data_IF_351642301437
#
_entry.id   IF_351642301437
#
_cell.length_a   1.000
_cell.length_b   1.000
_cell.length_c   1.000
_cell.angle_alpha   90.00
_cell.angle_beta   90.00
_cell.angle_gamma   90.00
#
_symmetry.space_group_name_H-M   'P 1'
#
loop_
_entity.id
_entity.type
_entity.pdbx_description
1 polymer ?
#
# COMPACT_ATOMS: atom_id res chain seq x y z
N UNK A 1 -1.19 5.63 -12.44
CA UNK A 1 -1.44 4.47 -12.44
C UNK A 1 -1.62 3.44 -11.33
N UNK A 2 -2.09 2.87 -10.43
CA UNK A 2 -2.13 1.96 -9.37
C UNK A 2 -1.28 0.65 -9.78
N UNK A 3 -0.76 0.34 -8.87
CA UNK A 3 0.26 -1.08 -8.69
C UNK A 3 -0.90 -1.95 -7.25
N UNK A 4 -0.45 -3.43 -7.37
CA UNK A 4 -0.42 -4.01 -6.22
C UNK A 4 0.12 -4.03 -5.32
N UNK A 5 0.04 -4.42 -3.46
CA UNK A 5 0.88 -4.10 -2.36
C UNK A 5 1.99 -5.22 -2.77
N UNK A 6 1.85 -6.08 -3.27
CA UNK A 6 3.47 -6.78 -3.30
C UNK A 6 4.40 -6.12 -4.10
N UNK A 7 4.04 -5.28 -5.19
CA UNK A 7 4.61 -4.65 -5.97
C UNK A 7 4.95 -3.26 -5.17
N UNK A 8 4.50 -2.84 -4.57
CA UNK A 8 4.30 -1.71 -3.60
C UNK A 8 5.73 -1.64 -3.02
N UNK A 9 5.06 -3.13 -1.82
CA UNK A 9 6.69 -3.74 -1.51
C UNK A 9 8.12 -4.11 -1.73
N UNK A 10 7.77 -4.38 -3.15
CA UNK A 10 9.28 -4.63 -3.90
C UNK A 10 9.68 -3.62 -4.16
N UNK A 11 9.10 -2.36 -4.27
CA UNK A 11 9.38 -1.11 -4.66
C UNK A 11 10.09 -0.55 -3.66
N UNK A 12 9.48 -0.99 -2.12
CA UNK A 12 10.02 -0.11 -1.41
C UNK A 12 11.10 -0.82 -0.54
N UNK A 13 11.06 -2.08 -0.81
CA UNK A 13 12.85 -3.14 -0.70
C UNK A 13 13.67 -2.57 -1.52
N UNK A 14 13.65 -1.93 -2.44
CA UNK A 14 14.43 -1.19 -3.53
C UNK A 14 15.19 -0.03 -3.07
N UNK A 15 14.25 0.61 -1.69
CA UNK A 15 14.92 1.74 -1.11
C UNK A 15 15.11 1.50 -0.01
N UNK A 16 15.48 0.38 1.13
CA UNK A 16 16.04 -0.05 1.95
C UNK A 16 14.72 0.12 3.34
N UNK A 17 13.27 0.17 2.61
CA UNK A 17 12.10 0.22 3.57
C UNK A 17 12.16 -1.80 3.39
N UNK A 18 12.05 -1.57 5.11
CA UNK A 18 11.76 -2.95 5.34
C UNK A 18 10.16 -3.74 5.23
N UNK A 19 9.90 -4.67 4.60
CA UNK A 19 8.80 -5.35 4.70
C UNK A 19 8.52 -6.80 5.12
N UNK A 20 7.69 -7.51 5.45
CA UNK A 20 7.50 -8.86 5.43
C UNK A 20 7.75 -9.63 4.56
N UNK A 21 8.67 -10.85 4.69
CA UNK A 21 8.67 -11.46 3.53
C UNK A 21 7.61 -12.37 3.11
N UNK A 22 7.62 -11.99 1.77
CA UNK A 22 6.17 -12.75 1.43
C UNK A 22 6.49 -12.42 -0.96
N UNK A 23 5.58 -13.46 -0.66
CA UNK A 23 5.29 -14.20 -2.37
C UNK A 23 3.81 -14.24 -2.67
N UNK A 24 4.02 -14.05 -3.62
CA UNK A 24 2.77 -13.28 -5.08
C UNK A 24 2.25 -14.66 -5.76
N UNK A 25 1.14 -14.75 -5.33
CA UNK A 25 0.34 -16.38 -5.33
C UNK A 25 -0.61 -16.39 -6.62
N UNK A 26 -0.79 -16.84 -7.97
CA UNK A 26 -1.99 -17.38 -8.49
C UNK A 26 -2.66 -18.54 -8.50
N UNK A 27 -2.24 -19.17 -7.94
CA UNK A 27 -3.46 -20.50 -7.41
C UNK A 27 -3.15 -20.91 -5.73
N UNK A 28 -3.97 -21.63 -5.31
CA UNK A 28 -4.01 -22.21 -3.99
C UNK A 28 -2.47 -22.64 -3.85
N UNK A 29 -2.18 -23.65 -4.97
CA UNK A 29 -1.01 -24.86 -5.09
C UNK A 29 -0.02 -23.94 -4.48
N UNK A 30 0.40 -22.73 -5.12
CA UNK A 30 1.40 -21.31 -4.97
C UNK A 30 1.45 -20.87 -4.08
N UNK A 31 -0.02 -20.90 -2.95
CA UNK A 31 -0.21 -19.91 -1.84
C UNK A 31 0.26 -21.06 -0.75
N UNK A 32 0.36 -22.75 -0.74
CA UNK A 32 0.69 -23.23 0.26
C UNK A 32 1.82 -24.03 0.04
N UNK A 33 2.59 -23.37 -1.13
CA UNK A 33 3.82 -23.69 -1.74
C UNK A 33 4.79 -22.47 -1.52
N UNK A 34 4.16 -21.50 -0.92
CA UNK A 34 4.80 -20.28 -0.46
C UNK A 34 4.86 -19.91 1.04
N UNK A 35 3.81 -20.10 1.79
CA UNK A 35 3.85 -20.45 3.25
C UNK A 35 4.53 -21.41 3.44
N UNK A 36 4.88 -22.71 3.02
CA UNK A 36 6.38 -23.74 3.20
C UNK A 36 7.43 -23.16 3.07
N UNK A 37 7.68 -22.23 1.68
CA UNK A 37 9.01 -21.79 1.51
C UNK A 37 9.68 -20.63 2.50
N UNK A 38 8.06 -19.51 3.15
CA UNK A 38 8.33 -18.84 3.74
C UNK A 38 9.09 -19.74 5.91
N UNK A 39 8.44 -20.75 5.44
CA UNK A 39 8.19 -21.11 7.31
C UNK A 39 7.36 -20.54 7.96
N UNK A 40 8.19 -20.68 9.26
CA UNK A 40 7.96 -19.88 10.29
C UNK A 40 6.29 -20.46 11.08
N UNK A 41 5.63 -20.14 11.99
CA UNK A 41 4.29 -20.25 12.85
C UNK A 41 3.09 -19.50 12.21
N UNK A 42 3.28 -18.25 11.64
CA UNK A 42 2.01 -17.68 11.29
C UNK A 42 2.90 -16.92 10.18
N UNK A 43 1.62 -17.21 9.28
CA UNK A 43 1.15 -16.76 7.79
C UNK A 43 -0.09 -15.68 7.17
N UNK A 44 0.23 -14.51 7.00
CA UNK A 44 -1.12 -14.22 6.33
C UNK A 44 -1.32 -13.79 4.67
N UNK A 45 -2.55 -14.40 4.67
CA UNK A 45 -2.99 -14.74 3.11
C UNK A 45 -3.95 -13.14 2.81
N UNK A 46 -3.34 -12.42 1.62
CA UNK A 46 -4.05 -11.27 1.45
C UNK A 46 -4.44 -11.12 -0.06
N UNK A 47 -5.78 -10.74 -0.02
CA UNK A 47 -6.51 -10.22 -1.98
C UNK A 47 -5.30 -9.18 -2.46
N UNK A 48 -5.36 -8.92 -3.11
CA UNK A 48 -4.43 -8.08 -4.30
C UNK A 48 -5.45 -7.44 -5.07
N UNK A 49 -5.72 -6.71 -5.01
CA UNK A 49 -6.54 -5.66 -5.51
C UNK A 49 -6.42 -4.12 -5.25
N UNK A 50 -6.65 -3.17 -6.27
CA UNK A 50 -5.81 -1.52 -6.01
C UNK A 50 -7.11 -1.02 -4.75
N UNK A 51 -8.01 -1.48 -4.00
CA UNK A 51 -8.87 -0.79 -3.66
C UNK A 51 -8.09 -1.41 -1.91
N UNK A 52 -8.31 -0.57 -0.88
CA UNK A 52 -8.30 -0.35 0.48
C UNK A 52 -9.17 -1.26 1.12
N UNK A 53 -9.29 -1.18 2.00
CA UNK A 53 -10.56 -2.22 2.98
C UNK A 53 -10.71 -3.28 2.59
N UNK A 54 -9.47 -4.18 2.13
CA UNK A 54 -9.40 -5.62 2.27
C UNK A 54 -9.90 -6.13 3.07
N UNK A 55 -9.30 -5.93 4.90
CA UNK A 55 -9.69 -6.54 5.38
C UNK A 55 -10.88 -6.72 6.07
N UNK A 56 -11.58 -5.70 6.12
CA UNK A 56 -13.05 -5.42 6.42
C UNK A 56 -13.82 -6.31 5.49
N UNK A 57 -13.32 -6.39 4.34
CA UNK A 57 -14.24 -7.12 3.34
C UNK A 57 -14.08 -8.80 3.21
N UNK A 58 -12.83 -9.06 4.11
CA UNK A 58 -12.48 -10.82 4.83
C UNK A 58 -11.51 -10.71 3.44
N UNK A 59 -10.61 -9.98 2.75
CA UNK A 59 -10.00 -10.60 2.20
C UNK A 59 -8.45 -10.41 2.64
N UNK A 60 -8.18 -10.18 3.79
CA UNK A 60 -7.19 -10.75 4.54
C UNK A 60 -7.43 -11.45 5.84
N UNK A 61 -6.74 -12.62 5.65
CA UNK A 61 -6.65 -13.67 6.77
C UNK A 61 -5.55 -14.21 7.24
N UNK A 62 -5.60 -14.33 8.53
CA UNK A 62 -4.16 -15.10 9.40
C UNK A 62 -4.56 -16.81 9.51
N UNK A 63 -3.42 -17.22 9.21
CA UNK A 63 -2.83 -18.61 9.24
C UNK A 63 -1.87 -19.29 10.19
N UNK A 64 -2.04 -20.28 10.69
CA UNK A 64 -1.16 -20.89 11.55
C UNK A 64 -0.80 -21.92 11.44
N UNK A 65 -1.37 -22.54 9.72
CA UNK A 65 -0.48 -23.94 9.19
C UNK A 65 -0.73 -23.76 7.52
N UNK A 66 -0.01 -24.50 7.21
CA UNK A 66 -0.64 -24.78 5.54
C UNK A 66 -1.39 -25.45 5.20
N UNK A 67 -2.58 -25.63 5.79
CA UNK A 67 -3.95 -26.43 6.03
C UNK A 67 -4.29 -25.14 5.91
N UNK A 68 -4.63 -24.08 6.84
CA UNK A 68 -5.33 -22.74 6.85
C UNK A 68 -5.27 -22.20 5.78
N UNK A 69 -3.41 -21.52 5.56
CA UNK A 69 -3.34 -21.04 4.42
C UNK A 69 -4.36 -21.62 3.08
N UNK A 70 -4.02 -23.01 3.26
CA UNK A 70 -4.95 -23.57 1.82
C UNK A 70 -6.28 -23.16 2.07
N UNK A 71 -6.94 -23.40 3.23
CA UNK A 71 -8.33 -22.57 3.13
C UNK A 71 -8.87 -21.27 3.12
N UNK A 72 -7.92 -20.45 3.57
CA UNK A 72 -8.13 -18.82 3.24
C UNK A 72 -8.04 -18.87 1.73
N UNK A 73 -7.21 -19.50 1.10
CA UNK A 73 -6.36 -19.16 0.07
C UNK A 73 -7.82 -19.45 -1.02
N UNK A 74 -8.51 -20.51 -0.96
CA UNK A 74 -9.68 -20.89 -1.33
C UNK A 74 -11.06 -20.40 -1.22
N UNK A 75 -10.96 -19.82 -0.38
CA UNK A 75 -11.90 -18.83 0.10
C UNK A 75 -11.16 -17.01 -0.42
N UNK A 76 -10.28 -16.52 -0.54
CA UNK A 76 -10.17 -15.42 -0.82
C UNK A 76 -9.96 -15.45 -2.64
N UNK A 77 -9.50 -16.36 -3.20
CA UNK A 77 -8.96 -16.66 -4.32
C UNK A 77 -10.35 -16.89 -5.65
N UNK A 78 -10.92 -15.71 -6.34
CA UNK A 78 -11.86 -15.86 -7.42
C UNK A 78 -12.71 -15.12 -6.75
N UNK A 79 -12.94 -14.82 -5.34
CA UNK A 79 -14.07 -13.77 -4.92
C UNK A 79 -14.28 -12.92 -5.21
N UNK A 80 -15.42 -11.96 -5.48
CA UNK A 80 -15.64 -10.67 -5.65
C UNK A 80 -15.79 -9.69 -4.22
N UNK A 81 -14.54 -9.49 -3.93
CA UNK A 81 -14.02 -8.23 -2.51
C UNK A 81 -14.71 -7.24 -2.94
N UNK A 82 -15.99 -7.16 -1.99
CA UNK A 82 -16.48 -5.56 -1.84
C UNK A 82 -15.99 -5.10 -0.97
N UNK A 83 -15.53 -3.72 -0.68
CA UNK A 83 -14.73 -2.66 0.08
C UNK A 83 -15.40 -1.34 0.28
N UNK A 84 -15.42 -0.63 0.87
CA UNK A 84 -16.15 0.70 1.05
C UNK A 84 -15.35 1.71 -0.74
N UNK A 85 -14.19 1.18 -0.84
CA UNK A 85 -13.68 1.94 -2.32
C UNK A 85 -13.78 0.93 -3.60
N UNK A 86 -14.60 -0.36 -3.83
CA UNK A 86 -14.77 -1.07 -5.12
C UNK A 86 -16.17 -0.91 -5.34
N UNK A 87 -16.85 0.04 -4.57
CA UNK A 87 -18.76 0.02 -4.73
C UNK A 87 -19.22 -1.37 -4.87
N UNK A 88 -20.57 -1.88 -5.41
CA UNK A 88 -21.27 -3.02 -5.05
C UNK A 88 -20.67 -4.06 -5.98
N UNK A 89 -20.39 -3.65 -7.17
CA UNK A 89 -20.12 -5.07 -7.33
C UNK A 89 -19.05 -5.79 -7.61
N UNK A 90 -17.79 -5.03 -6.32
CA UNK A 90 -16.78 -5.41 -5.80
C UNK A 90 -15.23 -5.83 -7.17
N UNK A 91 -14.13 -5.99 -6.44
CA UNK A 91 -13.33 -6.22 -7.50
C UNK A 91 -12.97 -7.88 -7.05
N UNK A 92 -13.38 -8.66 -8.54
CA UNK A 92 -12.47 -9.80 -8.61
C UNK A 92 -10.98 -10.15 -7.86
N UNK A 93 -10.96 -11.08 -7.33
CA UNK A 93 -9.45 -11.34 -6.65
C UNK A 93 -9.20 -12.40 -7.12
N UNK A 94 -7.88 -12.01 -8.36
CA UNK A 94 -7.31 -12.77 -9.51
C UNK A 94 -6.07 -13.36 -9.02
N UNK A 95 -5.01 -13.10 -7.62
CA UNK A 95 -3.70 -13.03 -7.20
C UNK A 95 -3.86 -12.91 -5.52
N UNK A 96 -3.47 -13.31 -4.98
CA UNK A 96 -3.01 -13.26 -3.67
C UNK A 96 -1.74 -12.48 -3.26
N UNK A 97 -1.54 -12.56 -2.03
CA UNK A 97 0.34 -12.23 -1.31
C UNK A 97 -0.15 -12.99 -0.06
N UNK A 98 0.59 -14.31 -0.15
CA UNK A 98 0.96 -15.27 1.21
C UNK A 98 2.58 -14.55 1.77
N UNK A 99 2.57 -13.90 2.82
CA UNK A 99 3.33 -13.47 3.51
C UNK A 99 3.59 -13.75 4.99
N UNK A 100 4.66 -13.43 5.82
CA UNK A 100 5.05 -13.73 7.33
C UNK A 100 3.89 -13.13 7.98
N UNK A 101 3.59 -13.52 9.14
CA UNK A 101 3.14 -12.63 10.40
C UNK A 101 3.96 -11.69 10.93
N UNK A 102 3.25 -10.69 11.28
CA UNK A 102 4.17 -9.48 12.13
C UNK A 102 4.00 -9.87 13.63
N UNK A 103 5.11 -9.79 14.74
CA UNK A 103 4.11 -10.03 15.89
C UNK A 103 3.84 -7.95 16.46
N UNK A 104 2.74 -7.74 16.11
CA UNK A 104 2.47 -6.15 16.12
C UNK A 104 2.44 -5.61 17.46
N UNK A 105 3.79 -4.86 17.90
CA UNK A 105 3.14 -3.95 18.95
C UNK A 105 2.26 -2.62 18.81
N UNK A 106 2.30 -1.82 17.51
CA UNK A 106 1.84 -0.79 17.50
C UNK A 106 1.38 -0.07 16.14
N UNK A 107 0.93 0.20 15.45
CA UNK A 107 0.32 0.63 14.26
C UNK A 107 0.45 2.27 13.73
N UNK A 108 1.09 2.53 13.30
CA UNK A 108 0.82 3.61 12.67
C UNK A 108 0.53 3.48 10.92
N UNK A 109 0.38 5.29 10.77
CA UNK A 109 -0.07 5.77 9.25
C UNK A 109 1.18 6.33 8.60
N UNK A 110 1.70 6.22 7.41
CA UNK A 110 2.55 7.05 6.54
C UNK A 110 1.99 7.36 5.59
N UNK A 111 1.98 8.68 4.68
CA UNK A 111 1.18 8.65 3.91
C UNK A 111 1.79 9.99 2.88
N UNK A 112 2.59 9.88 1.56
CA UNK A 112 3.10 10.97 1.20
C UNK A 112 2.01 11.23 -0.42
N UNK A 113 1.96 12.18 -0.68
CA UNK A 113 1.12 13.51 -1.69
C UNK A 113 1.53 14.30 -1.72
N UNK A 114 1.34 15.08 -3.12
CA UNK A 114 1.89 16.39 -3.88
C UNK A 114 0.67 17.52 -2.81
N UNK A 115 0.81 18.34 -2.38
CA UNK A 115 0.53 19.43 -1.67
C UNK A 115 0.47 20.87 -2.57
N UNK A 116 -0.85 20.48 -3.29
CA UNK A 116 -0.94 21.59 -4.59
C UNK A 116 -0.82 22.77 -4.03
N UNK A 117 -1.47 23.19 -2.75
CA UNK A 117 -0.92 24.66 -2.16
C UNK A 117 -0.16 25.27 -2.10
N UNK A 118 0.93 24.25 -1.47
CA UNK A 118 1.87 24.63 -0.92
C UNK A 118 3.41 24.27 -2.54
N UNK A 119 2.68 23.38 -3.24
CA UNK A 119 3.63 23.00 -4.25
C UNK A 119 4.63 22.41 -3.59
N UNK A 120 4.61 21.43 -2.81
CA UNK A 120 5.91 20.52 -2.10
C UNK A 120 4.78 18.93 -1.82
N UNK A 121 5.94 18.01 -1.84
CA UNK A 121 5.69 17.15 -1.12
C UNK A 121 5.09 16.82 0.45
N UNK A 122 4.19 16.27 0.64
CA UNK A 122 3.54 16.60 1.93
C UNK A 122 3.39 14.88 2.48
N UNK A 123 4.43 14.79 3.83
CA UNK A 123 4.32 13.47 4.37
C UNK A 123 3.33 13.70 5.27
N UNK A 124 2.18 13.04 5.37
CA UNK A 124 1.29 12.92 6.89
C UNK A 124 1.91 11.79 7.05
N UNK A 125 1.52 12.22 8.49
CA UNK A 125 2.18 10.70 9.76
C UNK A 125 1.50 11.12 10.82
N UNK A 126 0.44 9.56 11.04
CA UNK A 126 -0.36 9.29 12.54
C UNK A 126 0.35 8.22 13.22
N UNK A 127 -0.42 8.51 14.41
CA UNK A 127 -0.21 7.23 15.37
C UNK A 127 -1.40 6.27 15.32
N UNK A 128 -2.40 6.66 14.26
CA UNK A 128 -4.19 6.16 14.58
C UNK A 128 -3.86 4.91 12.56
N UNK A 129 -2.52 4.25 12.90
CA UNK A 129 -2.76 3.03 11.79
C UNK A 129 -3.45 2.53 11.97
N UNK A 130 -4.09 1.21 10.63
CA UNK A 130 -5.04 0.42 10.31
C UNK A 130 -6.66 0.83 10.02
N UNK A 131 -6.39 2.22 10.02
CA UNK A 131 -7.82 2.62 9.88
C UNK A 131 -7.79 3.67 8.30
N UNK A 132 -8.96 4.05 8.03
CA UNK A 132 -8.92 5.33 6.78
C UNK A 132 -8.19 6.36 7.47
N UNK A 133 -7.86 7.33 6.58
CA UNK A 133 -6.98 8.38 7.25
C UNK A 133 -7.68 9.45 6.58
N UNK A 134 -8.51 9.32 5.85
CA UNK A 134 -9.59 10.01 5.75
C UNK A 134 -10.96 10.44 6.77
N UNK A 135 -11.31 9.05 7.72
CA UNK A 135 -11.72 9.14 8.67
C UNK A 135 -11.24 9.77 10.18
N UNK A 136 -9.90 9.75 10.26
CA UNK A 136 -8.97 10.38 11.36
C UNK A 136 -8.95 12.21 10.92
N UNK A 137 -8.94 12.34 9.60
CA UNK A 137 -8.94 13.46 9.40
C UNK A 137 -10.12 14.36 9.23
N UNK A 138 -11.33 13.87 9.34
CA UNK A 138 -12.76 14.35 9.93
C UNK A 138 -12.82 14.40 11.15
N UNK A 139 -12.55 13.45 12.14
CA UNK A 139 -12.79 12.86 13.51
C UNK A 139 -11.84 13.46 14.27
N UNK A 140 -10.33 13.54 13.69
CA UNK A 140 -9.08 13.61 14.82
C UNK A 140 -8.52 14.09 14.02
N UNK A 141 -8.66 15.45 13.60
CA UNK A 141 -7.08 16.60 12.54
C UNK A 141 -5.74 16.26 13.68
N UNK A 142 -5.69 16.62 14.65
CA UNK A 142 -4.60 17.12 15.18
C UNK A 142 -3.67 15.89 15.44
N UNK A 143 -4.01 14.64 15.36
CA UNK A 143 -3.61 13.47 15.10
C UNK A 143 -2.87 13.21 13.84
N UNK A 144 -2.67 13.81 12.98
CA UNK A 144 -2.27 14.01 11.53
C UNK A 144 -1.12 15.08 11.80
N UNK A 145 0.02 14.67 11.50
CA UNK A 145 1.16 15.63 11.32
C UNK A 145 1.49 15.24 9.78
N UNK A 146 1.41 16.77 9.22
CA UNK A 146 1.99 17.20 8.08
C UNK A 146 3.41 17.41 8.11
N UNK A 147 4.32 17.67 7.33
CA UNK A 147 5.66 17.90 6.84
C UNK A 147 5.84 18.36 5.51
N UNK A 148 5.75 19.12 5.00
CA UNK A 148 6.52 19.84 4.02
C UNK A 148 7.51 19.66 3.45
N UNK A 149 7.86 18.79 2.54
CA UNK A 149 9.71 18.87 2.51
C UNK A 149 9.40 19.57 1.23
N UNK A 150 10.98 20.42 1.67
CA UNK A 150 11.42 21.06 0.16
C UNK A 150 12.36 20.38 -0.46
N UNK A 151 12.26 20.75 -1.88
CA UNK A 151 12.62 19.67 -3.10
C UNK A 151 14.07 20.23 -3.54
N UNK A 152 15.26 21.12 -2.84
CA UNK A 152 15.94 21.03 -3.19
C UNK A 152 17.15 20.15 -1.81
N UNK A 153 16.41 20.34 -0.50
CA UNK A 153 16.93 19.62 0.29
C UNK A 153 16.36 17.98 0.56
N UNK A 154 15.75 18.04 0.27
CA UNK A 154 14.83 16.63 0.82
C UNK A 154 14.20 16.20 1.90
N UNK A 155 13.97 15.10 2.33
CA UNK A 155 13.88 14.66 3.83
C UNK A 155 15.14 14.62 4.49
N UNK A 156 15.42 15.21 5.53
CA UNK A 156 16.53 15.37 6.16
C UNK A 156 16.36 14.61 7.29
N UNK A 157 17.33 13.62 7.78
CA UNK A 157 17.33 12.78 9.09
C UNK A 157 16.81 13.25 9.99
N UNK A 158 16.75 14.61 11.00
CA UNK A 158 16.60 15.17 12.14
C UNK A 158 14.68 15.30 11.96
N UNK A 159 14.51 15.92 10.77
CA UNK A 159 13.05 15.98 10.34
C UNK A 159 12.14 15.16 10.09
N UNK A 160 12.79 13.58 9.82
CA UNK A 160 12.38 12.36 9.71
C UNK A 160 12.59 11.89 11.41
N UNK A 161 13.17 12.30 11.70
CA UNK A 161 13.11 11.71 13.48
C UNK A 161 12.04 12.21 14.09
N UNK A 162 12.06 13.58 13.92
CA UNK A 162 11.07 14.41 14.47
C UNK A 162 9.42 13.81 14.23
N UNK A 163 9.37 13.56 12.66
CA UNK A 163 8.22 13.08 12.37
C UNK A 163 7.77 11.81 13.50
N UNK A 164 8.77 10.99 13.63
CA UNK A 164 8.51 9.97 13.76
C UNK A 164 8.76 9.93 15.47
N UNK A 165 8.83 10.56 16.52
CA UNK A 165 8.38 11.00 17.60
C UNK A 165 7.58 11.40 18.30
N UNK A 166 6.67 12.29 17.08
CA UNK A 166 5.87 13.02 17.10
C UNK A 166 4.31 12.03 17.01
N UNK A 167 4.74 10.68 15.91
CA UNK A 167 3.04 10.23 15.93
C UNK A 167 3.56 9.20 17.34
N UNK A 168 4.95 9.09 17.95
CA UNK A 168 5.19 8.28 19.38
C UNK A 168 5.83 6.62 19.13
N UNK A 169 6.68 7.08 17.80
CA UNK A 169 7.60 5.92 17.78
C UNK A 169 8.70 5.83 19.22
N UNK A 170 8.94 4.98 19.91
CA UNK A 170 9.69 4.72 20.87
C UNK A 170 11.28 5.24 20.16
N UNK A 171 12.18 6.06 20.96
CA UNK A 171 13.21 6.57 20.74
C UNK A 171 14.32 5.27 19.90
N UNK A 172 14.09 3.81 21.22
CA UNK A 172 15.46 3.10 20.13
C UNK A 172 14.81 2.41 19.11
N UNK A 173 13.45 3.00 18.59
CA UNK A 173 12.89 2.55 17.25
C UNK A 173 13.21 3.72 15.96
N UNK A 174 13.91 5.10 16.64
CA UNK A 174 13.33 6.05 16.17
C UNK A 174 14.22 5.86 14.80
N UNK A 175 15.54 5.30 14.96
CA UNK A 175 16.47 5.17 14.08
C UNK A 175 15.91 4.36 12.40
N UNK A 176 14.88 3.08 12.75
CA UNK A 176 14.39 2.27 12.15
C UNK A 176 13.13 3.20 11.37
N UNK A 177 12.72 4.06 11.92
CA UNK A 177 12.00 4.67 11.58
C UNK A 177 12.09 5.79 10.45
N UNK A 178 13.57 6.08 10.49
CA UNK A 178 13.72 6.88 9.43
C UNK A 178 14.32 6.60 8.52
N UNK A 179 14.66 5.53 8.38
CA UNK A 179 14.50 4.80 7.36
C UNK A 179 13.67 4.51 6.57
N UNK A 180 13.02 4.10 7.18
CA UNK A 180 11.58 3.71 6.50
C UNK A 180 11.42 5.18 5.90
N UNK A 181 10.86 6.34 6.30
CA UNK A 181 10.74 7.78 6.38
C UNK A 181 11.10 7.99 4.63
N UNK A 182 12.67 8.03 4.70
CA UNK A 182 13.63 8.83 3.90
C UNK A 182 13.36 7.88 2.92
N UNK A 183 13.47 6.06 2.96
CA UNK A 183 13.44 5.30 1.75
C UNK A 183 11.83 5.50 1.11
N UNK A 184 10.91 5.70 1.80
CA UNK A 184 9.64 6.09 1.16
C UNK A 184 9.57 7.10 0.48
N UNK A 185 10.29 8.41 0.75
CA UNK A 185 10.32 9.52 0.61
C UNK A 185 10.81 9.24 -1.31
N UNK A 186 12.22 8.92 -0.98
CA UNK A 186 12.45 8.69 -2.27
C UNK A 186 11.86 7.75 -3.23
N UNK A 187 11.48 6.70 -2.94
CA UNK A 187 10.48 6.03 -3.46
C UNK A 187 9.62 6.76 -4.03
N UNK A 188 9.10 7.49 -3.46
CA UNK A 188 7.83 8.42 -4.17
C UNK A 188 8.71 9.77 -4.98
N UNK A 189 9.67 10.17 -4.67
CA UNK A 189 10.31 11.18 -5.80
C UNK A 189 11.06 10.15 -7.03
N UNK A 190 11.63 9.49 -6.87
CA UNK A 190 12.43 8.54 -8.18
C UNK A 190 11.64 7.71 -8.84
N UNK A 191 10.31 6.97 -8.25
CA UNK A 191 9.03 6.36 -8.85
C UNK A 191 8.14 7.68 -9.44
N UNK A 192 8.45 9.17 -9.36
CA UNK A 192 7.05 9.51 -9.84
C UNK A 192 6.06 9.05 -9.35
N UNK A 193 5.79 9.12 -7.86
CA UNK A 193 4.34 8.51 -7.58
C UNK A 193 3.53 10.11 -6.94
N UNK A 194 2.49 9.61 -7.56
CA UNK A 194 1.59 10.35 -7.42
C UNK A 194 1.09 10.31 -5.17
N UNK A 195 0.41 9.24 -5.11
CA UNK A 195 0.54 8.78 -3.99
C UNK A 195 1.74 7.80 -3.23
N UNK A 196 2.07 7.84 -2.06
CA UNK A 196 2.62 6.62 -1.47
C UNK A 196 2.73 6.19 -0.14
N UNK A 197 1.56 4.83 0.32
CA UNK A 197 0.96 5.12 1.40
C UNK A 197 1.31 4.01 1.76
N UNK A 198 1.58 4.02 3.38
CA UNK A 198 2.35 2.94 4.33
C UNK A 198 1.47 2.64 5.42
N UNK A 199 0.26 1.79 5.57
CA UNK A 199 -1.09 1.46 6.23
C UNK A 199 -1.45 0.19 6.51
N UNK A 200 -1.14 -0.52 8.01
CA UNK A 200 -0.39 -0.16 8.64
C UNK A 200 1.10 0.08 8.53
N UNK A 201 2.16 1.52 9.09
CA UNK A 201 3.14 0.76 9.02
C UNK A 201 3.48 0.13 10.86
N UNK A 202 4.45 -0.54 10.93
CA UNK A 202 4.11 -1.52 12.30
C UNK A 202 4.93 -1.12 12.92
N UNK A 203 5.23 -1.48 14.85
CA UNK A 203 6.43 -1.71 15.34
C UNK A 203 6.26 -2.98 15.82
N UNK A 204 7.08 -3.62 15.90
CA UNK A 204 7.02 -4.97 15.89
C UNK A 204 7.47 -5.30 17.59
N UNK A 205 7.16 -5.73 17.95
CA UNK A 205 7.70 -6.28 19.83
C UNK A 205 8.90 -6.28 20.19
N UNK A 206 10.17 -6.73 19.33
CA UNK A 206 11.29 -6.50 18.97
C UNK A 206 11.78 -5.29 18.99
N UNK A 207 11.20 -4.02 18.68
CA UNK A 207 11.26 -2.87 18.27
C UNK A 207 11.16 -2.63 16.93
N UNK A 208 11.34 -3.45 15.80
CA UNK A 208 11.39 -3.17 14.39
C UNK A 208 10.42 -2.42 14.21
N UNK A 209 10.78 -1.34 12.98
CA UNK A 209 9.96 -0.50 12.11
C UNK A 209 9.62 -0.92 10.55
N UNK A 210 8.81 -1.53 10.06
CA UNK A 210 8.00 -2.32 9.27
C UNK A 210 7.02 -1.78 8.36
N UNK A 211 7.10 -2.06 6.94
CA UNK A 211 5.97 -1.71 6.49
C UNK A 211 5.15 -2.57 6.33
N UNK A 212 3.91 -3.01 6.81
CA UNK A 212 3.26 -4.38 6.58
C UNK A 212 1.91 -4.25 5.63
N UNK A 213 1.94 -2.94 4.73
CA UNK A 213 0.99 -2.55 3.81
C UNK A 213 1.78 -1.91 2.92
N UNK A 214 1.43 -1.53 1.81
CA UNK A 214 2.06 -0.35 1.03
C UNK A 214 1.08 -0.26 -0.24
N UNK A 215 0.23 1.06 -0.95
CA UNK A 215 -0.59 1.68 -1.95
C UNK A 215 0.60 2.37 -2.52
N UNK A 216 0.00 2.47 -3.63
CA UNK A 216 0.74 3.34 -4.67
C UNK A 216 -0.12 3.56 -5.29
N UNK A 217 -0.03 5.34 -6.30
CA UNK A 217 -0.41 5.52 -7.48
C UNK A 217 0.97 6.56 -8.12
N UNK A 218 1.45 6.42 -9.76
CA UNK A 218 1.74 6.59 -10.36
C UNK A 218 1.61 8.09 -10.96
N UNK A 219 2.42 8.98 -11.89
CA UNK A 219 1.82 9.96 -12.47
C UNK A 219 1.97 8.80 -14.13
N UNK A 220 0.44 9.46 -14.42
CA UNK A 220 0.42 7.99 -15.55
C UNK A 220 1.68 9.21 -16.73
N UNK A 221 1.86 10.56 -16.51
CA UNK A 221 2.70 11.49 -17.53
C UNK A 221 4.11 11.43 -17.64
N UNK A 222 4.49 10.53 -16.37
CA UNK A 222 5.89 9.94 -16.20
C UNK A 222 6.21 8.51 -16.84
N UNK A 223 5.39 7.80 -16.93
CA UNK A 223 5.50 6.39 -17.11
C UNK A 223 6.24 6.00 -18.43
N UNK A 224 6.35 7.08 -19.61
CA UNK A 224 7.02 6.59 -20.11
C UNK A 224 8.72 6.50 -20.15
N UNK A 225 9.02 6.83 -18.88
CA UNK A 225 10.43 6.51 -18.86
C UNK A 225 10.31 5.68 -16.92
N UNK A 226 9.06 5.55 -16.85
CA UNK A 226 9.55 4.46 -15.91
C UNK A 226 8.81 2.50 -15.98
N UNK A 227 9.76 2.05 -17.42
CA UNK A 227 9.27 0.47 -18.10
C UNK A 227 8.88 -0.51 -17.04
N UNK A 228 9.85 -0.38 -15.78
CA UNK A 228 9.58 -1.32 -14.74
C UNK A 228 8.25 -0.96 -14.20
N UNK A 229 8.01 0.13 -13.98
CA UNK A 229 6.13 0.50 -13.45
C UNK A 229 5.19 -0.08 -14.05
N UNK A 230 5.13 0.47 -15.55
CA UNK A 230 4.52 -0.19 -16.70
C UNK A 230 4.16 -1.57 -16.76
N UNK A 231 5.46 -2.66 -16.39
CA UNK A 231 5.44 -3.51 -16.45
C UNK A 231 4.61 -4.15 -15.26
N UNK A 232 4.50 -3.50 -14.35
CA UNK A 232 3.17 -3.60 -12.86
C UNK A 232 1.74 -3.76 -13.30
N UNK A 233 1.69 -3.12 -14.68
CA UNK A 233 -0.15 -2.38 -14.46
C UNK A 233 -0.98 -3.67 -14.94
N UNK A 234 -1.94 -3.91 -14.01
CA UNK A 234 -2.34 -4.94 -13.73
C UNK A 234 -4.09 -4.53 -14.65
N UNK A 235 -4.47 -4.76 -16.30
CA UNK A 235 -5.54 -4.48 -17.04
C UNK A 235 -7.31 -5.07 -16.55
N UNK A 236 -6.94 -6.15 -15.61
CA UNK A 236 -8.12 -6.99 -15.07
C UNK A 236 -8.96 -5.76 -13.25
N UNK A 237 -7.78 -4.66 -12.86
CA UNK A 237 -8.01 -3.92 -12.20
C UNK A 237 -8.77 -2.55 -12.64
N UNK A 238 -8.27 -2.04 -13.99
CA UNK A 238 -8.97 -0.86 -14.10
C UNK A 238 -10.49 -0.92 -14.90
N UNK A 239 -11.25 -0.24 -15.53
CA UNK A 239 -12.68 -0.45 -16.36
C UNK A 239 -12.30 -0.70 -17.90
N UNK A 240 -13.04 -1.88 -18.32
CA UNK A 240 -12.99 -1.91 -19.47
C UNK A 240 -13.15 -0.53 -20.96
N UNK A 241 -13.44 0.26 -20.36
CA UNK A 241 -14.10 1.32 -21.47
C UNK A 241 -12.71 2.29 -21.84
N UNK A 242 -11.85 2.51 -19.88
CA UNK A 242 -11.11 3.09 -19.81
C UNK A 242 -9.86 2.58 -20.43
N UNK A 243 -9.84 1.59 -20.40
CA UNK A 243 -9.09 0.66 -21.39
C UNK A 243 -8.79 0.94 -22.60
N UNK A 244 -10.18 0.43 -23.29
CA UNK A 244 -10.41 1.02 -24.96
C UNK A 244 -9.65 2.42 -25.12
N UNK A 245 -10.09 3.59 -24.25
CA UNK A 245 -10.14 5.00 -24.26
C UNK A 245 -8.55 5.54 -24.31
N UNK A 246 -7.78 4.39 -23.52
CA UNK A 246 -6.53 4.74 -23.78
C UNK A 246 -5.48 4.19 -24.88
N UNK A 247 -6.08 3.03 -25.35
CA UNK A 247 -5.76 2.77 -26.94
C UNK A 247 -5.19 4.18 -28.13
N UNK A 248 -6.49 5.19 -27.68
CA UNK A 248 -6.21 6.11 -28.40
C UNK A 248 -6.16 7.72 -28.11
N UNK A 249 -5.41 7.47 -27.00
CA UNK A 249 -5.03 8.58 -26.45
C UNK A 249 -6.34 9.54 -25.69
N UNK A 250 -7.39 9.14 -25.33
CA UNK A 250 -8.50 9.42 -24.53
C UNK A 250 -8.67 9.14 -23.18
N UNK A 251 -9.00 9.85 -22.72
CA UNK A 251 -9.32 10.14 -20.96
C UNK A 251 -10.43 9.95 -20.83
N UNK A 252 -11.00 8.99 -20.52
CA UNK A 252 -12.83 8.62 -19.72
C UNK A 252 -12.83 7.96 -18.82
N UNK A 253 -13.81 8.85 -18.26
CA UNK A 253 -14.59 8.07 -17.13
C UNK A 253 -15.77 7.64 -16.72
N UNK A 254 -16.46 6.82 -16.29
CA UNK A 254 -17.32 6.09 -16.60
C UNK A 254 -18.08 6.92 -15.54
N UNK A 255 -19.84 7.11 -15.57
CA UNK A 255 -20.46 7.93 -14.42
C UNK A 255 -21.79 7.35 -14.31
N UNK A 256 -22.29 7.37 -13.28
CA UNK A 256 -23.47 6.72 -13.64
C UNK A 256 -24.75 7.80 -13.93
N UNK A 257 -25.59 7.44 -15.23
CA UNK A 257 -25.76 8.57 -15.58
C UNK A 257 -26.40 8.33 -17.26
N UNK A 258 -27.56 9.09 -17.63
CA UNK A 258 -28.34 8.58 -19.37
C UNK A 258 -27.02 10.16 -20.57
N UNK A 259 -26.31 10.85 -20.06
CA UNK A 259 -26.05 11.93 -20.60
C UNK A 259 -24.44 11.90 -21.10
N UNK A 260 -23.84 11.47 -22.13
CA UNK A 260 -22.56 11.29 -22.24
C UNK A 260 -22.15 12.68 -22.75
N UNK A 261 -21.10 13.17 -22.30
CA UNK A 261 -20.10 14.42 -22.81
C UNK A 261 -18.76 14.14 -23.30
N UNK A 262 -18.08 14.96 -24.20
CA UNK A 262 -16.75 14.89 -24.93
C UNK A 262 -16.08 15.61 -25.01
#
# INVERSE_FOLDING_TARGET
MKIHEYQGKEILRQFGVPTPRGTACFSVDEAVAAAEDLGGPVWVVKAQIHAGGRGKGGGVKVARSPDEVRAAAQQILGMHLVTHQTGHDGQVVRRLLVEEGAQIAREFYLGMVIDRDEQRVALLASSEGGMEIEEVAKSSPEKIHTLRIDPVVGLETEAAAQVARRIGIPEASVAGAVVVLQGLYRAFVEKEAMLAEINPLVLTADGQVLALDAKFNFDSNALFRHPEIVAYRDLDEEDPAEIEASKFDLSYISLDGDIACL
#
